data_IF_627525421649
#
_entry.id   IF_627525421649
#
_cell.length_a   1.000
_cell.length_b   1.000
_cell.length_c   1.000
_cell.angle_alpha   90.00
_cell.angle_beta   90.00
_cell.angle_gamma   90.00
#
_symmetry.space_group_name_H-M   'P 1'
#
loop_
_entity.id
_entity.type
_entity.pdbx_description
1 polymer ?
#
# COMPACT_ATOMS: atom_id res chain seq x y z
N UNK A 1 -13.06 5.98 -24.19
CA UNK A 1 -12.01 5.03 -23.98
C UNK A 1 -11.96 5.06 -22.47
N UNK A 2 -12.42 3.96 -21.85
CA UNK A 2 -12.45 3.62 -20.49
C UNK A 2 -10.89 4.06 -19.99
N UNK A 3 -10.83 4.26 -19.03
CA UNK A 3 -9.59 4.68 -17.88
C UNK A 3 -9.44 3.64 -16.76
N UNK A 4 -9.24 2.35 -17.35
CA UNK A 4 -9.43 1.74 -15.65
C UNK A 4 -8.35 1.94 -14.93
N UNK A 5 -8.53 2.47 -13.81
CA UNK A 5 -8.15 2.68 -12.64
C UNK A 5 -7.74 1.23 -12.05
N UNK A 6 -6.36 0.82 -12.85
CA UNK A 6 -6.48 -0.62 -12.13
C UNK A 6 -5.00 -0.28 -11.45
N UNK A 7 -5.65 -0.36 -9.89
CA UNK A 7 -4.66 -0.19 -8.52
C UNK A 7 -4.19 -1.40 -8.72
N UNK A 8 -2.73 -1.36 -8.79
CA UNK A 8 -2.23 -3.06 -8.85
C UNK A 8 -1.30 -2.96 -7.37
N UNK A 9 -1.49 -4.07 -6.85
CA UNK A 9 -0.90 -4.31 -5.25
C UNK A 9 1.02 -4.56 -5.65
N UNK A 10 1.51 -3.41 -5.16
CA UNK A 10 2.99 -3.94 -5.83
C UNK A 10 3.82 -4.46 -4.92
N UNK A 11 3.08 -4.79 -3.01
CA UNK A 11 3.69 -5.33 -2.40
C UNK A 11 3.15 -4.89 -0.87
N UNK A 12 3.54 -5.69 -0.24
CA UNK A 12 2.66 -5.83 1.12
C UNK A 12 3.84 -6.06 2.20
N UNK A 13 4.05 -4.96 2.94
CA UNK A 13 5.36 -5.28 4.16
C UNK A 13 4.98 -5.39 5.18
N UNK A 14 5.47 -5.76 6.45
CA UNK A 14 4.95 -6.03 7.49
C UNK A 14 6.41 -5.38 8.86
N UNK A 15 5.98 -5.19 9.35
CA UNK A 15 7.44 -3.96 10.16
C UNK A 15 6.54 -4.03 11.57
N UNK A 16 7.42 -3.90 12.56
CA UNK A 16 7.32 -3.72 13.62
C UNK A 16 7.93 -2.37 14.37
N UNK A 17 6.34 -1.73 14.97
CA UNK A 17 6.83 -0.13 15.15
C UNK A 17 8.26 0.30 16.29
N UNK A 18 8.84 0.68 16.90
CA UNK A 18 9.28 1.06 17.85
C UNK A 18 8.58 0.87 19.17
N UNK A 19 7.66 0.83 19.29
CA UNK A 19 6.68 -0.06 20.58
C UNK A 19 6.59 -1.35 19.90
N UNK A 20 6.79 -1.53 19.50
CA UNK A 20 6.88 -3.45 18.92
C UNK A 20 5.28 -3.85 18.84
N UNK A 21 4.66 -2.67 18.52
CA UNK A 21 3.04 -3.05 17.38
C UNK A 21 3.34 -3.44 16.15
N UNK A 22 2.72 -4.26 15.68
CA UNK A 22 2.68 -5.26 14.14
C UNK A 22 2.11 -3.83 12.98
N UNK A 23 2.63 -3.32 12.08
CA UNK A 23 2.34 -2.60 11.41
C UNK A 23 2.40 -3.14 10.07
N UNK A 24 1.41 -3.22 8.67
CA UNK A 24 1.46 -3.67 7.42
C UNK A 24 1.47 -2.99 6.95
N UNK A 25 1.99 -2.59 6.07
CA UNK A 25 1.94 -1.72 4.91
C UNK A 25 2.04 -2.14 3.38
N UNK A 26 0.42 -1.41 2.78
CA UNK A 26 0.60 -2.19 1.85
C UNK A 26 0.43 -0.74 0.41
N UNK A 27 1.50 -0.99 -0.70
CA UNK A 27 1.77 -0.11 -1.39
C UNK A 27 1.11 -0.55 -2.73
N UNK A 28 0.47 0.26 -3.43
CA UNK A 28 -0.54 0.19 -4.61
C UNK A 28 0.01 1.50 -5.84
N UNK A 29 0.62 0.70 -6.98
CA UNK A 29 0.39 1.50 -7.86
C UNK A 29 -0.44 1.71 -8.65
N UNK A 30 -0.90 2.94 -9.42
CA UNK A 30 -1.76 3.22 -10.22
C UNK A 30 -1.78 4.02 -11.07
N UNK A 31 -1.53 3.11 -12.52
CA UNK A 31 -0.95 4.13 -13.90
C UNK A 31 -2.68 4.99 -13.82
N UNK A 32 -2.11 6.66 -14.70
CA UNK A 32 -0.98 7.49 -14.78
C UNK A 32 -0.64 7.58 -13.16
N UNK A 33 -1.49 7.48 -12.23
CA UNK A 33 -1.89 7.98 -10.44
C UNK A 33 -0.63 7.77 -9.68
N UNK A 34 -0.65 9.29 -8.43
CA UNK A 34 0.85 8.52 -7.92
C UNK A 34 0.78 7.12 -7.17
N UNK A 35 1.86 6.50 -6.46
CA UNK A 35 2.18 5.34 -5.56
C UNK A 35 1.16 5.67 -4.23
N UNK A 36 0.47 4.88 -4.30
CA UNK A 36 -0.61 5.24 -2.40
C UNK A 36 0.15 3.70 -1.34
N UNK A 37 0.13 4.23 -0.21
CA UNK A 37 0.33 3.22 0.99
C UNK A 37 -0.76 3.65 1.94
N UNK A 38 -1.29 2.44 2.12
CA UNK A 38 -1.89 2.41 3.21
C UNK A 38 -1.09 1.39 4.46
N UNK A 39 -1.64 2.25 6.01
CA UNK A 39 -0.70 1.50 6.73
C UNK A 39 -1.86 0.88 7.69
N UNK A 40 -2.07 -0.09 8.32
CA UNK A 40 -3.07 -0.76 9.02
C UNK A 40 -2.32 -1.03 10.30
N UNK A 41 -2.55 -0.74 11.14
CA UNK A 41 -2.42 -1.00 12.85
C UNK A 41 -3.21 -2.87 13.15
N UNK A 42 -2.53 -3.46 13.57
CA UNK A 42 -2.72 -4.95 14.12
C UNK A 42 -2.77 -4.83 15.55
#
# INVERSE_FOLDING_TARGET
MFHRNTHRIFGVWKNLDRSGRSIIVDVYASDPLPIFLTIHDQ
#
